data_IF_281978217819
#
_entry.id   IF_281978217819
#
_cell.length_a   1.000
_cell.length_b   1.000
_cell.length_c   1.000
_cell.angle_alpha   90.00
_cell.angle_beta   90.00
_cell.angle_gamma   90.00
#
_symmetry.space_group_name_H-M   'P 1'
#
loop_
_entity.id
_entity.type
_entity.pdbx_description
1 polymer ?
#
# COMPACT_ATOMS: atom_id res chain seq x y z
N UNK A 1 -21.71 -0.82 26.80
CA UNK A 1 -22.38 -1.20 25.16
C UNK A 1 -22.38 -0.04 24.90
N UNK A 2 -21.66 0.46 23.85
CA UNK A 2 -21.43 1.52 22.88
C UNK A 2 -23.11 2.04 22.00
N UNK A 3 -23.61 2.83 22.35
CA UNK A 3 -24.85 3.18 21.52
C UNK A 3 -23.60 3.39 20.96
N UNK A 4 -24.81 3.18 19.30
CA UNK A 4 -24.40 2.70 18.12
C UNK A 4 -25.62 3.95 17.25
N UNK A 5 -24.72 5.07 16.89
CA UNK A 5 -25.30 6.22 15.96
C UNK A 5 -25.81 5.66 14.80
N UNK A 6 -27.09 6.34 14.75
CA UNK A 6 -27.83 6.20 13.41
C UNK A 6 -27.95 7.30 12.31
N UNK A 7 -27.78 6.76 11.25
CA UNK A 7 -27.63 7.71 10.42
C UNK A 7 -28.33 8.14 8.65
N UNK A 8 -28.96 9.14 8.18
CA UNK A 8 -30.06 8.81 8.00
C UNK A 8 -29.16 9.43 6.42
N UNK A 9 -29.64 8.41 5.43
CA UNK A 9 -29.21 8.31 4.02
C UNK A 9 -30.23 9.57 2.91
N UNK A 10 -29.49 9.19 2.02
CA UNK A 10 -29.68 10.41 0.67
C UNK A 10 -31.30 9.90 0.32
N UNK A 11 -31.80 8.96 0.36
CA UNK A 11 -33.16 8.07 0.32
C UNK A 11 -34.03 8.33 1.05
N UNK A 12 -33.41 8.81 2.63
CA UNK A 12 -34.26 8.84 3.62
C UNK A 12 -34.36 7.68 4.60
N UNK A 13 -33.40 6.70 4.08
CA UNK A 13 -33.52 5.52 4.59
C UNK A 13 -32.43 5.87 6.41
N UNK A 14 -33.04 4.85 7.28
CA UNK A 14 -32.06 4.93 8.28
C UNK A 14 -31.30 3.47 8.60
N UNK A 15 -29.95 3.99 8.66
CA UNK A 15 -28.83 2.58 8.89
C UNK A 15 -28.23 3.27 9.80
N UNK A 16 -27.21 1.78 10.75
CA UNK A 16 -26.24 1.84 12.09
C UNK A 16 -25.16 1.44 10.94
N UNK A 17 -23.78 2.24 11.13
CA UNK A 17 -22.58 1.52 10.73
C UNK A 17 -22.02 0.22 10.63
N UNK A 18 -22.61 -0.58 12.24
CA UNK A 18 -22.82 -2.21 11.95
C UNK A 18 -23.57 -2.85 10.50
N UNK A 19 -24.76 -2.19 10.39
CA UNK A 19 -25.06 -2.53 9.63
C UNK A 19 -25.03 -2.31 8.07
N UNK A 20 -24.41 -0.87 7.88
CA UNK A 20 -23.59 -1.01 6.96
C UNK A 20 -22.26 -1.93 6.12
N UNK A 21 -21.44 -1.53 7.40
CA UNK A 21 -20.38 -2.69 7.52
C UNK A 21 -20.72 -4.59 6.94
N UNK A 22 -21.72 -4.93 7.86
CA UNK A 22 -21.85 -6.13 7.38
C UNK A 22 -22.83 -6.35 5.76
N UNK A 23 -23.39 -5.41 5.53
CA UNK A 23 -24.10 -5.29 3.76
C UNK A 23 -23.09 -5.37 2.63
N UNK A 24 -22.03 -4.77 3.36
CA UNK A 24 -21.30 -4.40 2.33
C UNK A 24 -19.49 -4.77 2.51
N UNK A 25 -19.58 -6.12 3.46
CA UNK A 25 -18.39 -6.85 3.94
C UNK A 25 -17.51 -5.89 4.05
N UNK A 26 -17.41 -4.80 4.75
CA UNK A 26 -16.48 -4.48 5.27
C UNK A 26 -16.41 -3.57 7.10
N UNK A 27 -15.22 -3.30 7.60
CA UNK A 27 -14.83 -3.24 9.13
C UNK A 27 -16.15 -1.87 9.09
N UNK A 28 -16.43 -1.77 10.64
CA UNK A 28 -17.84 -1.12 11.08
C UNK A 28 -16.63 0.38 11.16
N UNK A 29 -15.52 0.58 11.50
CA UNK A 29 -14.71 1.49 11.53
C UNK A 29 -14.45 2.13 9.72
N UNK A 30 -14.50 1.32 8.92
CA UNK A 30 -14.51 1.29 7.37
C UNK A 30 -16.10 2.19 6.97
N UNK A 31 -16.58 1.72 7.55
CA UNK A 31 -18.37 2.01 7.39
C UNK A 31 -18.59 3.48 7.80
N UNK A 32 -18.31 3.98 9.17
CA UNK A 32 -18.18 5.30 9.58
C UNK A 32 -17.26 5.98 8.89
N UNK A 33 -16.15 5.57 8.66
CA UNK A 33 -15.20 6.46 8.08
C UNK A 33 -16.01 6.93 6.69
N UNK A 34 -16.97 5.96 5.71
CA UNK A 34 -17.85 6.31 4.24
C UNK A 34 -19.18 7.27 4.71
N UNK A 35 -19.60 6.74 5.94
CA UNK A 35 -20.84 7.51 6.43
C UNK A 35 -20.23 9.35 6.76
N UNK A 36 -19.40 9.41 7.56
CA UNK A 36 -18.63 10.21 7.58
C UNK A 36 -18.30 11.63 6.27
N UNK A 37 -17.98 10.58 4.92
CA UNK A 37 -17.62 11.81 4.17
C UNK A 37 -18.48 11.55 3.22
N UNK A 38 -19.50 10.56 3.37
CA UNK A 38 -21.14 11.09 2.10
C UNK A 38 -22.23 10.54 2.77
N UNK A 39 -23.00 11.17 2.64
CA UNK A 39 -24.44 10.56 2.92
C UNK A 39 -25.52 9.95 1.74
N UNK A 40 -24.86 9.49 0.74
CA UNK A 40 -24.95 9.45 -0.51
C UNK A 40 -24.84 7.53 -0.94
N UNK A 41 -26.20 7.16 -1.22
CA UNK A 41 -26.40 5.50 -1.28
C UNK A 41 -25.35 5.12 -2.45
N UNK A 42 -25.52 6.10 -3.61
CA UNK A 42 -24.46 5.09 -4.63
C UNK A 42 -23.23 5.16 -4.23
N UNK A 43 -22.80 6.03 -3.15
CA UNK A 43 -20.92 6.54 -2.54
C UNK A 43 -20.66 5.00 -1.79
N UNK A 44 -21.88 5.02 -0.76
CA UNK A 44 -21.63 3.88 0.37
C UNK A 44 -21.05 2.54 -0.23
N UNK A 45 -22.15 2.43 -0.84
CA UNK A 45 -22.38 1.02 -1.64
C UNK A 45 -21.26 0.99 -3.04
N UNK A 46 -20.35 1.38 -3.24
CA UNK A 46 -19.58 1.31 -4.40
C UNK A 46 -18.23 0.61 -3.57
N UNK A 47 -18.19 -0.36 -4.25
CA UNK A 47 -17.03 -1.44 -4.24
C UNK A 47 -15.84 -0.79 -4.27
N UNK A 48 -14.52 -1.61 -3.37
CA UNK A 48 -13.35 -0.72 -3.73
C UNK A 48 -12.31 -0.57 -4.93
N UNK A 49 -13.17 -1.51 -5.48
CA UNK A 49 -12.96 -1.65 -7.30
C UNK A 49 -13.34 -0.11 -8.05
N UNK A 50 -14.56 0.08 -7.66
CA UNK A 50 -15.21 1.02 -8.43
C UNK A 50 -14.35 2.59 -7.70
N UNK A 51 -14.72 2.83 -6.53
CA UNK A 51 -14.12 4.13 -6.26
C UNK A 51 -12.35 4.07 -6.39
N UNK A 52 -11.75 2.69 -6.79
CA UNK A 52 -10.02 2.86 -7.26
C UNK A 52 -9.94 3.54 -8.64
N UNK A 53 -11.27 2.61 -9.44
CA UNK A 53 -11.59 3.07 -11.04
C UNK A 53 -11.95 4.93 -10.73
N UNK A 54 -13.06 5.46 -10.43
CA UNK A 54 -13.01 6.86 -10.42
C UNK A 54 -12.33 7.84 -10.37
N UNK A 55 -11.33 7.35 -9.23
CA UNK A 55 -10.04 8.32 -8.80
C UNK A 55 -8.55 7.58 -9.83
N UNK A 56 -9.29 6.78 -10.91
CA UNK A 56 -7.81 6.26 -11.55
C UNK A 56 -7.66 7.50 -12.64
N UNK A 57 -6.17 7.86 -12.56
CA UNK A 57 -5.35 8.71 -13.45
C UNK A 57 -5.93 8.05 -14.97
N UNK A 58 -5.99 8.81 -16.04
CA UNK A 58 -6.50 8.18 -17.37
C UNK A 58 -4.92 9.06 -17.85
N UNK A 59 -4.56 7.71 -19.14
CA UNK A 59 -3.29 8.34 -20.11
C UNK A 59 -3.20 8.44 -21.02
N UNK A 60 -2.76 9.15 -21.89
CA UNK A 60 -3.13 9.02 -23.63
C UNK A 60 -1.62 8.56 -24.30
N UNK A 61 -1.53 7.47 -24.50
CA UNK A 61 -0.40 7.13 -25.62
C UNK A 61 -0.10 8.05 -26.57
N UNK A 62 1.09 7.69 -26.93
CA UNK A 62 1.56 8.19 -28.53
C UNK A 62 0.52 7.95 -29.76
N UNK A 63 0.09 6.73 -29.54
CA UNK A 63 -1.05 6.20 -30.80
C UNK A 63 -2.29 6.92 -30.46
N UNK A 64 -2.50 7.34 -29.54
CA UNK A 64 -4.04 8.61 -29.08
C UNK A 64 -4.30 7.30 -28.59
N UNK A 65 -4.63 6.25 -27.91
CA UNK A 65 -5.21 5.35 -27.31
C UNK A 65 -5.32 5.82 -25.74
N UNK A 66 -6.19 5.59 -25.32
CA UNK A 66 -6.61 6.47 -24.27
C UNK A 66 -7.07 5.00 -22.98
N UNK A 67 -6.69 5.43 -21.62
CA UNK A 67 -6.92 4.38 -20.86
C UNK A 67 -6.47 4.68 -19.38
N UNK A 68 -6.80 3.78 -18.41
CA UNK A 68 -6.59 3.59 -17.21
C UNK A 68 -4.96 2.90 -16.88
N UNK A 69 -4.22 2.81 -16.05
CA UNK A 69 -3.04 1.87 -15.77
C UNK A 69 -3.54 0.37 -15.46
N UNK A 70 -5.08 0.33 -14.99
CA UNK A 70 -5.40 -1.05 -14.56
C UNK A 70 -6.10 -1.55 -16.32
N UNK A 71 -6.88 -0.81 -16.90
CA UNK A 71 -6.92 -1.24 -18.34
C UNK A 71 -5.99 -1.76 -19.35
N UNK A 72 -4.83 -1.18 -18.91
CA UNK A 72 -3.24 -1.28 -19.90
C UNK A 72 -2.94 -2.55 -19.39
N UNK A 73 -2.95 -2.73 -17.69
CA UNK A 73 -2.26 -4.10 -17.47
C UNK A 73 -3.54 -4.96 -17.71
N UNK A 74 -4.23 -5.50 -18.26
CA UNK A 74 -5.57 -6.64 -18.00
C UNK A 74 -5.27 -6.66 -19.59
N UNK A 75 -5.30 -5.49 -20.80
CA UNK A 75 -4.56 -5.78 -21.89
C UNK A 75 -3.72 -6.54 -22.41
N UNK A 76 -2.82 -6.38 -21.37
CA UNK A 76 -1.34 -6.70 -21.52
C UNK A 76 -1.02 -8.11 -20.67
N UNK A 77 -1.60 -8.15 -19.70
CA UNK A 77 -2.21 -9.84 -18.89
C UNK A 77 -0.43 -9.04 -17.94
N UNK A 78 -0.48 -7.85 -17.39
CA UNK A 78 1.09 -7.37 -16.87
C UNK A 78 0.68 -6.86 -14.78
N UNK A 79 1.36 -7.13 -14.63
CA UNK A 79 1.23 -5.95 -13.34
C UNK A 79 0.80 -4.85 -13.62
N UNK A 80 0.18 -4.11 -12.57
CA UNK A 80 -0.26 -2.52 -12.80
C UNK A 80 1.16 -2.11 -12.46
N UNK A 81 1.65 -2.26 -11.63
CA UNK A 81 3.34 -1.73 -11.16
C UNK A 81 3.98 -1.81 -12.11
N UNK A 82 4.43 -2.44 -13.34
CA UNK A 82 5.11 -2.56 -14.52
C UNK A 82 4.80 -1.91 -15.10
N UNK A 83 3.26 -1.49 -15.47
CA UNK A 83 2.51 -0.45 -16.07
C UNK A 83 3.01 1.38 -16.00
N UNK A 84 2.35 1.04 -14.57
CA UNK A 84 3.52 2.20 -13.79
C UNK A 84 4.90 2.35 -14.11
N UNK A 85 5.11 1.97 -14.07
CA UNK A 85 7.07 2.01 -13.88
C UNK A 85 6.88 2.66 -15.67
N UNK A 86 6.48 1.79 -16.50
CA UNK A 86 6.79 1.87 -18.15
C UNK A 86 6.26 3.47 -18.54
N UNK A 87 4.41 3.32 -17.68
CA UNK A 87 4.35 5.29 -18.10
C UNK A 87 5.12 6.02 -17.77
N UNK A 88 6.01 6.05 -16.40
CA UNK A 88 6.97 6.93 -16.07
C UNK A 88 7.57 7.09 -16.56
N UNK A 89 8.26 6.22 -17.41
CA UNK A 89 9.57 6.46 -18.72
C UNK A 89 8.94 6.89 -19.81
N UNK A 90 7.85 6.56 -20.15
CA UNK A 90 7.42 6.86 -21.84
C UNK A 90 6.09 6.76 -21.80
N UNK A 91 5.65 7.24 -22.49
CA UNK A 91 3.80 7.76 -23.35
C UNK A 91 4.26 6.65 -24.56
N UNK A 92 5.28 6.09 -24.90
CA UNK A 92 5.32 5.00 -26.71
C UNK A 92 4.26 4.01 -26.20
N UNK A 93 3.34 3.48 -26.94
CA UNK A 93 2.71 2.84 -26.94
C UNK A 93 3.12 1.57 -27.14
N UNK A 94 4.75 1.13 -27.77
CA UNK A 94 5.34 0.39 -28.04
C UNK A 94 6.05 -0.20 -26.85
N UNK A 95 6.13 0.49 -26.50
CA UNK A 95 7.16 0.16 -25.14
C UNK A 95 5.92 0.05 -23.58
N UNK A 96 5.22 0.71 -23.11
CA UNK A 96 3.97 0.37 -22.48
C UNK A 96 3.02 -0.78 -22.73
N UNK A 97 2.54 -1.04 -23.84
CA UNK A 97 2.10 -2.30 -24.22
C UNK A 97 2.45 -3.71 -24.59
N UNK A 98 4.20 -3.73 -24.48
CA UNK A 98 4.83 -4.42 -24.41
C UNK A 98 4.70 -6.07 -23.67
N UNK A 99 4.51 -6.58 -24.17
CA UNK A 99 4.08 -8.14 -23.08
C UNK A 99 5.25 -8.43 -22.42
N UNK A 100 5.20 -8.95 -21.29
CA UNK A 100 6.52 -10.18 -20.53
C UNK A 100 6.82 -10.97 -21.49
N UNK A 101 7.63 -10.91 -21.79
CA UNK A 101 8.45 -12.25 -22.28
C UNK A 101 8.72 -13.32 -21.21
N UNK A 102 7.77 -14.47 -21.77
CA UNK A 102 8.23 -15.68 -20.75
C UNK A 102 8.74 -16.15 -19.99
N UNK A 103 10.22 -15.47 -19.96
CA UNK A 103 11.51 -16.33 -19.26
C UNK A 103 11.46 -15.63 -18.00
N UNK A 104 10.73 -14.39 -17.47
CA UNK A 104 10.49 -14.05 -16.15
C UNK A 104 9.74 -14.05 -15.38
N UNK A 105 8.45 -15.10 -16.18
CA UNK A 105 7.60 -15.47 -15.64
C UNK A 105 7.56 -15.79 -13.95
N UNK A 106 7.62 -14.47 -12.60
CA UNK A 106 7.74 -15.00 -11.94
C UNK A 106 6.96 -16.08 -11.21
N UNK A 107 7.82 -16.85 -10.53
CA UNK A 107 7.47 -18.37 -10.25
C UNK A 107 6.36 -17.79 -9.21
N UNK A 108 4.99 -18.03 -9.29
CA UNK A 108 3.61 -18.05 -8.41
C UNK A 108 4.60 -18.71 -7.42
N UNK A 109 4.22 -18.08 -6.34
CA UNK A 109 4.83 -18.87 -5.23
C UNK A 109 3.63 -19.84 -4.27
N UNK A 110 4.11 -21.46 -4.97
CA UNK A 110 3.16 -22.51 -4.86
C UNK A 110 3.06 -22.08 -3.10
N UNK A 111 1.54 -22.03 -2.49
CA UNK A 111 1.41 -22.17 -1.62
C UNK A 111 2.22 -23.02 -0.32
N UNK A 112 3.48 -22.64 0.36
CA UNK A 112 4.00 -23.53 1.22
C UNK A 112 3.17 -24.27 2.04
N UNK A 113 2.39 -25.61 1.08
CA UNK A 113 2.10 -26.59 2.10
C UNK A 113 3.76 -27.39 2.63
N UNK A 114 4.51 -26.69 3.34
CA UNK A 114 4.95 -27.13 4.39
C UNK A 114 4.47 -27.64 5.47
N UNK A 115 4.47 -29.22 5.14
CA UNK A 115 3.86 -29.99 6.31
C UNK A 115 5.49 -30.56 6.84
N UNK A 116 6.32 -29.99 7.71
CA UNK A 116 7.24 -30.16 8.23
C UNK A 116 7.24 -31.35 8.83
N UNK A 117 7.89 -32.76 8.42
CA UNK A 117 8.27 -33.51 9.32
C UNK A 117 9.01 -33.00 10.51
N UNK A 118 9.22 -33.48 11.70
CA UNK A 118 9.95 -33.14 12.58
C UNK A 118 11.57 -33.17 12.24
N UNK A 119 12.53 -32.49 12.40
CA UNK A 119 13.65 -32.44 11.49
C UNK A 119 14.69 -32.86 12.70
N UNK A 120 15.01 -34.23 12.92
CA UNK A 120 16.61 -34.40 13.73
C UNK A 120 17.48 -33.45 13.36
N UNK A 121 18.11 -33.13 14.49
CA UNK A 121 19.30 -32.60 14.74
C UNK A 121 20.19 -32.60 13.64
N UNK A 122 20.89 -31.86 12.55
CA UNK A 122 21.94 -32.51 12.10
C UNK A 122 22.69 -30.96 12.59
N UNK A 123 24.14 -31.23 13.09
CA UNK A 123 25.01 -30.50 13.89
C UNK A 123 26.12 -30.11 12.50
N UNK A 124 25.65 -29.05 11.96
CA UNK A 124 26.48 -28.07 11.21
C UNK A 124 27.91 -27.60 11.14
N UNK A 125 29.06 -28.02 11.18
CA UNK A 125 30.67 -27.31 11.16
C UNK A 125 30.55 -26.06 10.36
N UNK A 126 30.27 -25.10 10.93
CA UNK A 126 30.87 -23.55 10.42
C UNK A 126 31.92 -23.48 10.53
N UNK A 127 32.74 -23.62 9.65
CA UNK A 127 34.14 -23.05 9.68
C UNK A 127 33.42 -21.43 8.69
N UNK A 128 34.00 -19.96 9.75
CA UNK A 128 34.08 -19.06 9.29
C UNK A 128 35.05 -18.37 8.50
N UNK A 129 34.57 -17.77 7.47
CA UNK A 129 35.85 -17.09 6.53
C UNK A 129 35.23 -15.69 6.62
N UNK A 130 35.81 -15.35 7.77
CA UNK A 130 35.58 -13.81 8.14
C UNK A 130 36.59 -12.66 7.36
N UNK A 131 36.21 -12.09 6.11
CA UNK A 131 35.94 -11.35 5.57
C UNK A 131 35.81 -10.25 6.40
N UNK A 132 37.31 -9.23 6.86
CA UNK A 132 37.08 -7.79 7.58
C UNK A 132 36.22 -6.83 6.50
N UNK A 133 35.34 -6.64 6.75
CA UNK A 133 33.89 -5.42 6.40
C UNK A 133 34.26 -4.53 7.12
N UNK A 134 35.51 -3.19 6.90
CA UNK A 134 35.75 -2.02 7.39
C UNK A 134 34.72 -1.05 7.20
N UNK A 135 33.93 -1.02 8.15
CA UNK A 135 32.69 0.42 7.96
C UNK A 135 33.72 1.44 8.87
N UNK A 136 33.69 2.58 7.79
CA UNK A 136 33.81 4.00 8.06
C UNK A 136 32.47 4.12 8.73
N UNK A 137 32.90 4.54 9.60
CA UNK A 137 31.52 5.61 11.04
C UNK A 137 31.18 6.57 10.39
N UNK A 138 29.91 6.45 9.82
CA UNK A 138 29.48 8.43 9.47
C UNK A 138 28.99 8.63 11.13
N UNK A 139 29.62 9.92 11.57
CA UNK A 139 29.56 10.92 12.44
C UNK A 139 27.80 11.03 12.51
N UNK A 140 27.15 10.32 13.67
CA UNK A 140 25.94 10.18 14.27
C UNK A 140 25.60 11.81 14.76
N UNK A 141 24.55 12.43 13.90
CA UNK A 141 23.91 13.81 14.93
C UNK A 141 23.54 13.15 16.22
N UNK A 142 23.92 14.13 17.37
CA UNK A 142 24.11 13.89 18.65
C UNK A 142 22.66 14.52 18.69
N UNK A 143 21.52 14.50 18.88
CA UNK A 143 20.27 15.18 19.46
C UNK A 143 19.96 14.98 20.94
N UNK A 144 19.80 16.18 21.59
CA UNK A 144 19.59 15.77 23.48
C UNK A 144 17.97 16.45 23.02
N UNK A 145 17.68 15.79 24.04
CA UNK A 145 16.13 16.45 24.28
C UNK A 145 15.90 17.11 25.16
N UNK A 146 15.21 18.27 25.12
CA UNK A 146 15.17 19.55 26.48
C UNK A 146 13.34 19.48 26.61
N UNK A 147 13.15 19.61 27.74
CA UNK A 147 11.84 20.03 28.31
C UNK A 147 11.91 21.59 27.58
N UNK A 148 10.68 21.41 27.08
CA UNK A 148 10.23 23.09 26.34
C UNK A 148 9.65 23.75 27.59
N UNK A 149 10.30 24.84 28.60
CA UNK A 149 9.30 25.38 29.82
C UNK A 149 8.11 25.92 29.88
N UNK A 150 8.21 26.71 28.78
CA UNK A 150 6.56 27.07 28.46
C UNK A 150 5.48 26.02 28.55
N UNK A 151 5.71 24.56 28.05
CA UNK A 151 4.84 24.30 26.93
C UNK A 151 4.91 22.61 27.61
N UNK A 152 6.12 22.27 28.52
CA UNK A 152 6.39 20.87 29.31
C UNK A 152 6.71 20.13 27.79
N UNK A 153 6.29 20.16 26.53
CA UNK A 153 6.78 19.45 25.69
C UNK A 153 8.19 19.23 25.42
N UNK A 154 8.58 18.02 25.30
CA UNK A 154 9.93 17.42 24.98
C UNK A 154 10.30 18.01 23.39
N UNK A 155 11.17 19.01 22.83
CA UNK A 155 11.74 19.22 21.94
C UNK A 155 13.24 18.78 21.57
N UNK A 156 13.67 18.78 20.58
CA UNK A 156 14.58 17.64 19.71
C UNK A 156 15.83 19.42 19.90
N UNK A 157 16.85 19.15 20.60
CA UNK A 157 17.62 20.28 19.66
C UNK A 157 18.73 19.67 19.16
N UNK A 158 19.47 20.04 17.82
CA UNK A 158 20.93 19.82 17.33
C UNK A 158 21.87 20.60 17.52
N UNK A 159 22.69 19.63 18.58
CA UNK A 159 23.93 20.13 19.29
C UNK A 159 25.09 20.12 18.11
N UNK A 160 25.55 21.32 18.04
CA UNK A 160 26.80 21.12 17.68
C UNK A 160 28.33 21.43 18.04
N UNK A 161 28.98 20.19 17.16
CA UNK A 161 29.93 19.88 18.33
C UNK A 161 31.54 21.49 18.45
N UNK A 162 32.00 21.20 19.10
CA UNK A 162 32.58 22.49 19.86
C UNK A 162 34.20 22.37 18.89
N UNK A 163 34.18 22.96 18.11
CA UNK A 163 35.36 23.79 17.30
C UNK A 163 36.52 23.05 17.81
#
# INVERSE_FOLDING_TARGET
MTDEIVYTLSDGSMTTASQLAKKIGISTAGARFRLNKSLDVNVLYCTQTQLLSKDAKVWVLSDGTKGTVMEFAEKINVSTGTIRSRLRNSLDSAVVLKPISSDNQFHKHAPLNLSYPASKTVKRNTQSNLRSISYTRVPTKSYRMEQCPKTGRLITKSIQPPM
#
